data_IF_153530115285
#
_entry.id   IF_153530115285
#
_cell.length_a   1.000
_cell.length_b   1.000
_cell.length_c   1.000
_cell.angle_alpha   90.00
_cell.angle_beta   90.00
_cell.angle_gamma   90.00
#
_symmetry.space_group_name_H-M   'P 1'
#
loop_
_entity.id
_entity.type
_entity.pdbx_description
1 polymer ?
#
# COMPACT_ATOMS: atom_id res chain seq x y z
N UNK A 1 -38.95 -8.04 20.23
CA UNK A 1 -38.72 -7.71 18.55
C UNK A 1 -39.04 -5.81 19.11
N UNK A 2 -38.12 -4.81 19.21
CA UNK A 2 -38.45 -3.82 19.86
C UNK A 2 -38.70 -2.86 18.38
N UNK A 3 -39.63 -2.19 18.32
CA UNK A 3 -40.60 -1.67 17.25
C UNK A 3 -39.72 -0.80 16.66
N UNK A 4 -39.27 -1.77 15.35
CA UNK A 4 -38.31 -0.96 14.05
C UNK A 4 -39.11 0.77 13.72
N UNK A 5 -40.46 0.84 13.51
CA UNK A 5 -40.78 1.69 13.49
C UNK A 5 -40.48 3.03 14.70
N UNK A 6 -40.10 3.38 15.67
CA UNK A 6 -40.11 3.92 16.53
C UNK A 6 -38.43 4.49 16.64
N UNK A 7 -37.53 4.02 15.53
CA UNK A 7 -36.57 4.28 15.22
C UNK A 7 -36.21 5.71 14.89
N UNK A 8 -35.48 6.58 15.79
CA UNK A 8 -35.17 7.83 15.41
C UNK A 8 -34.35 7.99 13.26
N UNK A 9 -33.69 7.09 13.01
CA UNK A 9 -33.25 7.22 12.15
C UNK A 9 -34.16 6.74 10.81
N UNK A 10 -35.36 5.77 11.01
CA UNK A 10 -36.24 5.62 10.11
C UNK A 10 -37.68 6.69 10.12
N UNK A 11 -38.06 7.28 11.25
CA UNK A 11 -38.55 8.14 11.39
C UNK A 11 -38.31 9.99 10.54
N UNK A 12 -36.99 9.95 10.56
CA UNK A 12 -36.62 11.14 9.91
C UNK A 12 -35.96 10.45 8.28
N UNK A 13 -36.78 9.82 7.87
CA UNK A 13 -36.24 9.20 6.47
C UNK A 13 -37.35 10.53 5.85
N UNK A 14 -36.19 10.83 4.47
CA UNK A 14 -36.96 11.87 3.41
C UNK A 14 -38.01 11.18 2.84
N UNK A 15 -39.47 11.63 2.46
CA UNK A 15 -39.98 13.00 2.39
C UNK A 15 -39.97 13.61 4.07
N UNK A 16 -40.09 12.79 4.94
CA UNK A 16 -40.15 13.70 6.40
C UNK A 16 -39.49 14.70 6.55
N UNK A 17 -37.64 14.58 6.50
CA UNK A 17 -36.79 15.80 6.62
C UNK A 17 -36.47 15.98 4.94
N UNK A 18 -35.19 17.02 5.17
CA UNK A 18 -34.60 17.14 3.93
C UNK A 18 -32.98 16.16 4.27
N UNK A 19 -32.43 16.21 3.08
CA UNK A 19 -31.36 15.24 3.44
C UNK A 19 -29.76 15.75 4.08
N UNK A 20 -30.05 17.14 4.35
CA UNK A 20 -29.36 17.97 5.44
C UNK A 20 -29.99 17.97 6.64
N UNK A 21 -30.86 17.75 6.70
CA UNK A 21 -31.48 17.30 8.18
C UNK A 21 -31.16 15.87 8.61
N UNK A 22 -31.70 14.91 7.84
CA UNK A 22 -31.30 13.48 7.99
C UNK A 22 -29.51 13.34 8.06
N UNK A 23 -28.94 13.75 7.86
CA UNK A 23 -27.43 13.60 7.89
C UNK A 23 -26.85 13.93 9.35
N UNK A 24 -27.40 15.23 9.89
CA UNK A 24 -27.27 15.98 11.00
C UNK A 24 -27.83 15.18 12.03
N UNK A 25 -28.67 14.00 11.89
CA UNK A 25 -29.74 13.52 12.63
C UNK A 25 -28.67 12.11 12.81
N UNK A 26 -28.54 11.47 11.77
CA UNK A 26 -27.67 10.76 11.45
C UNK A 26 -26.23 11.01 12.32
N UNK A 27 -25.40 12.16 12.53
CA UNK A 27 -24.25 12.02 13.13
C UNK A 27 -24.27 12.56 14.44
N UNK A 28 -25.89 12.64 15.03
CA UNK A 28 -26.09 12.50 16.38
C UNK A 28 -26.51 11.78 17.07
N UNK A 29 -26.97 10.40 16.28
CA UNK A 29 -27.63 9.37 16.99
C UNK A 29 -26.34 8.09 16.44
N UNK A 30 -25.31 8.23 15.37
CA UNK A 30 -24.64 7.62 15.22
C UNK A 30 -23.96 6.77 15.89
N UNK A 31 -23.69 5.57 16.72
CA UNK A 31 -23.16 4.51 16.83
C UNK A 31 -23.58 2.66 17.02
N UNK A 32 -22.50 1.95 17.57
CA UNK A 32 -22.64 0.48 17.65
C UNK A 32 -24.19 0.27 17.20
N UNK A 33 -24.42 0.81 18.13
CA UNK A 33 -26.44 -0.01 18.00
C UNK A 33 -26.90 0.22 16.74
N UNK A 34 -26.72 1.25 16.57
CA UNK A 34 -27.59 1.69 15.29
C UNK A 34 -26.91 1.41 14.24
N UNK A 35 -26.22 1.10 13.56
CA UNK A 35 -25.46 0.63 12.51
C UNK A 35 -26.16 -0.50 12.01
N UNK A 36 -26.88 -1.61 12.76
CA UNK A 36 -27.99 -2.22 12.05
C UNK A 36 -28.97 -1.89 10.90
N UNK A 37 -29.28 -0.88 12.06
CA UNK A 37 -30.69 0.00 11.13
C UNK A 37 -29.76 0.76 10.09
N UNK A 38 -29.36 1.23 10.37
CA UNK A 38 -28.03 2.17 9.27
C UNK A 38 -27.95 1.19 7.89
N UNK A 39 -27.20 0.03 7.86
CA UNK A 39 -27.19 -0.50 6.88
C UNK A 39 -28.30 -1.14 6.23
N UNK A 40 -29.51 -1.38 6.83
CA UNK A 40 -30.93 -1.36 6.25
C UNK A 40 -31.04 -0.17 5.46
N UNK A 41 -31.23 1.05 5.96
CA UNK A 41 -31.48 2.09 5.72
C UNK A 41 -30.55 2.45 4.68
N UNK A 42 -29.10 2.37 4.34
CA UNK A 42 -28.40 2.25 3.24
C UNK A 42 -28.65 1.97 1.73
N UNK A 43 -29.36 0.18 1.91
CA UNK A 43 -29.86 -0.09 0.91
C UNK A 43 -30.65 0.51 0.30
N UNK A 44 -31.30 1.91 0.47
CA UNK A 44 -32.16 2.88 -0.34
C UNK A 44 -31.00 3.55 -1.23
N UNK A 45 -30.87 3.33 -2.63
CA UNK A 45 -30.11 3.74 -3.48
C UNK A 45 -30.09 5.28 -3.55
N UNK A 46 -31.37 5.66 -3.60
CA UNK A 46 -31.63 6.95 -3.95
C UNK A 46 -31.66 8.01 -2.52
N UNK A 47 -31.90 7.44 -1.36
CA UNK A 47 -31.26 8.07 -0.26
C UNK A 47 -29.48 7.70 -0.39
N UNK A 48 -28.95 6.92 -0.57
CA UNK A 48 -27.43 6.84 -0.14
C UNK A 48 -26.38 7.64 -1.26
N UNK A 49 -27.45 7.45 -2.30
CA UNK A 49 -26.62 8.81 -3.40
C UNK A 49 -26.37 9.91 -3.06
N UNK A 50 -27.40 10.08 -2.42
CA UNK A 50 -27.39 11.85 -1.51
C UNK A 50 -26.66 12.14 -0.47
N UNK A 51 -26.79 11.45 0.18
CA UNK A 51 -25.92 11.37 1.57
C UNK A 51 -25.08 10.70 1.91
N UNK A 52 -23.93 9.27 1.41
CA UNK A 52 -23.65 8.38 1.06
C UNK A 52 -21.78 8.88 1.45
N UNK A 53 -21.42 10.07 0.58
CA UNK A 53 -20.05 10.06 0.71
C UNK A 53 -19.84 11.18 2.23
N UNK A 54 -20.87 11.88 2.88
CA UNK A 54 -20.56 12.33 3.59
C UNK A 54 -20.65 11.43 4.88
N UNK A 55 -21.28 10.19 4.88
CA UNK A 55 -21.13 9.18 5.80
C UNK A 55 -19.79 8.66 6.37
N UNK A 56 -19.06 8.63 4.96
CA UNK A 56 -17.54 8.14 5.05
C UNK A 56 -16.83 8.53 6.31
N UNK A 57 -16.43 9.71 6.59
CA UNK A 57 -15.90 9.85 8.07
C UNK A 57 -16.45 9.89 9.52
N UNK A 58 -17.60 9.57 9.57
CA UNK A 58 -18.53 9.27 10.73
C UNK A 58 -18.19 8.07 10.64
N UNK A 59 -18.49 7.20 9.77
CA UNK A 59 -18.62 5.83 10.03
C UNK A 59 -16.62 5.32 10.07
N UNK A 60 -15.94 5.51 9.92
CA UNK A 60 -14.28 5.13 9.42
C UNK A 60 -14.07 4.75 10.86
N UNK A 61 -14.38 6.10 12.02
CA UNK A 61 -14.02 5.82 13.28
C UNK A 61 -14.97 4.74 13.47
N UNK A 62 -15.51 4.22 13.25
CA UNK A 62 -16.32 2.87 14.43
C UNK A 62 -16.43 1.41 13.64
N UNK A 63 -15.18 1.14 12.84
CA UNK A 63 -14.31 0.44 12.46
C UNK A 63 -14.54 -0.37 13.91
N UNK A 64 -14.46 -2.31 13.66
CA UNK A 64 -15.06 -2.55 12.45
C UNK A 64 -16.38 -3.01 12.10
N UNK A 65 -16.80 -2.41 13.32
CA UNK A 65 -18.30 -2.52 13.65
C UNK A 65 -19.02 -1.80 11.94
N UNK A 66 -18.79 -0.66 11.70
CA UNK A 66 -19.29 0.23 10.50
C UNK A 66 -19.49 -0.50 9.30
N UNK A 67 -18.69 -1.54 8.92
CA UNK A 67 -17.54 -1.60 7.62
C UNK A 67 -18.97 -2.15 6.45
N UNK A 68 -19.93 -2.75 6.78
CA UNK A 68 -21.08 -2.95 6.42
C UNK A 68 -21.65 -1.89 5.71
N UNK A 69 -21.67 -0.48 6.46
CA UNK A 69 -22.57 0.26 5.87
C UNK A 69 -21.58 1.31 5.47
N UNK A 70 -20.13 1.44 5.27
CA UNK A 70 -18.98 1.63 4.55
C UNK A 70 -19.30 1.17 2.97
N UNK A 71 -19.44 -0.19 3.12
CA UNK A 71 -19.28 -0.75 1.67
C UNK A 71 -20.76 -0.27 1.23
N UNK A 72 -21.87 -0.67 1.47
CA UNK A 72 -23.40 -0.14 1.02
C UNK A 72 -22.68 1.30 0.61
N UNK A 73 -22.50 2.15 0.82
CA UNK A 73 -21.89 3.45 0.76
C UNK A 73 -20.87 3.28 -0.44
N UNK A 74 -20.19 2.47 -0.20
CA UNK A 74 -18.77 2.44 -1.86
C UNK A 74 -20.06 1.73 -3.02
N UNK A 75 -21.26 1.19 -2.41
CA UNK A 75 -21.74 0.01 -3.81
C UNK A 75 -22.99 0.95 -4.19
N UNK A 76 -23.82 1.95 -3.69
CA UNK A 76 -24.69 2.81 -3.53
C UNK A 76 -24.72 4.05 -4.08
N UNK A 77 -23.65 4.42 -3.42
CA UNK A 77 -23.10 6.16 -3.13
C UNK A 77 -23.16 6.14 -4.31
N UNK A 78 -23.16 8.02 -4.50
CA UNK A 78 -22.68 8.57 -5.93
C UNK A 78 -21.04 8.34 -5.62
N UNK A 79 -20.46 7.42 -6.98
CA UNK A 79 -19.01 7.28 -6.64
C UNK A 79 -18.05 7.95 -7.17
N UNK A 80 -18.53 9.45 -7.63
CA UNK A 80 -17.34 10.15 -7.80
C UNK A 80 -17.14 10.96 -6.45
N UNK A 81 -18.17 11.38 -5.93
CA UNK A 81 -18.01 12.34 -4.51
C UNK A 81 -17.47 11.37 -3.69
N UNK A 82 -17.96 10.36 -3.30
CA UNK A 82 -17.23 8.94 -2.44
C UNK A 82 -15.80 8.68 -2.81
N UNK A 83 -15.29 8.86 -4.03
CA UNK A 83 -14.21 8.99 -4.22
C UNK A 83 -13.19 9.87 -3.96
N UNK A 84 -14.01 10.92 -4.29
CA UNK A 84 -13.17 12.68 -3.56
C UNK A 84 -13.28 12.55 -2.01
N UNK A 85 -14.30 12.00 -1.81
CA UNK A 85 -14.28 12.34 0.13
C UNK A 85 -13.31 11.03 0.96
N UNK A 86 -12.76 9.78 0.21
CA UNK A 86 -11.80 8.90 0.17
C UNK A 86 -10.85 8.99 0.12
N UNK A 87 -10.87 10.06 -1.11
CA UNK A 87 -8.83 10.54 -1.31
C UNK A 87 -8.44 11.85 0.17
N UNK A 88 -9.49 12.51 0.49
CA UNK A 88 -9.48 13.62 1.31
C UNK A 88 -9.20 13.05 2.33
N UNK A 89 -10.16 11.97 3.18
CA UNK A 89 -9.47 11.09 4.21
C UNK A 89 -8.21 10.61 4.04
N UNK A 90 -7.94 9.96 3.04
CA UNK A 90 -6.14 9.41 2.69
C UNK A 90 -5.23 10.27 3.33
N UNK A 91 -5.54 11.71 2.82
CA UNK A 91 -4.33 12.29 3.13
C UNK A 91 -4.39 12.99 4.04
N UNK A 92 -5.94 13.23 5.38
CA UNK A 92 -5.59 13.35 6.49
C UNK A 92 -4.98 12.40 7.21
N UNK A 93 -4.98 10.60 7.32
CA UNK A 93 -4.35 10.15 7.92
C UNK A 93 -3.09 10.02 7.90
N UNK A 94 -2.40 10.59 6.43
CA UNK A 94 -1.23 11.09 6.15
C UNK A 94 -0.70 12.31 6.84
N UNK A 95 -1.86 12.62 7.09
CA UNK A 95 -0.96 14.02 8.21
C UNK A 95 -1.25 14.24 9.50
N UNK A 96 -2.13 13.11 10.36
CA UNK A 96 -2.12 12.59 11.87
C UNK A 96 -0.94 12.30 11.99
N UNK A 97 -0.33 13.17 12.74
CA UNK A 97 0.57 13.13 13.87
C UNK A 97 0.32 11.39 14.59
N UNK A 98 1.81 11.14 14.76
CA UNK A 98 1.77 10.07 16.01
C UNK A 98 1.69 10.23 17.42
N UNK A 99 0.37 10.99 17.70
CA UNK A 99 0.39 11.07 19.10
C UNK A 99 0.61 9.73 19.87
N UNK A 100 2.07 10.09 20.53
CA UNK A 100 2.27 9.05 21.30
C UNK A 100 1.57 8.03 22.39
N UNK A 101 1.31 7.03 22.04
CA UNK A 101 -0.07 5.87 22.67
C UNK A 101 1.00 5.55 24.18
N UNK A 102 1.84 6.40 24.41
CA UNK A 102 2.66 6.01 25.54
C UNK A 102 2.29 7.16 26.95
N UNK A 103 1.20 8.19 26.12
CA UNK A 103 1.00 9.52 27.26
C UNK A 103 -0.01 9.13 27.80
N UNK A 104 -1.22 8.24 27.85
CA UNK A 104 -2.45 7.87 28.27
C UNK A 104 -2.22 6.58 29.49
N UNK A 105 -0.77 6.81 30.29
CA UNK A 105 -0.87 5.98 31.49
C UNK A 105 -0.71 6.81 32.92
N UNK A 106 -0.08 7.73 32.73
CA UNK A 106 0.46 9.09 33.72
C UNK A 106 -0.65 9.83 34.41
N UNK A 107 -1.64 9.17 34.11
CA UNK A 107 -2.64 10.34 34.82
C UNK A 107 -3.99 9.60 35.96
N UNK A 108 -3.31 8.57 36.35
CA UNK A 108 -4.59 7.72 37.68
C UNK A 108 -3.03 7.64 39.28
N UNK A 109 -2.68 8.53 39.44
CA UNK A 109 -2.14 8.44 40.84
C UNK A 109 -2.87 9.18 41.56
N UNK A 110 -3.89 9.76 41.73
CA UNK A 110 -4.52 10.26 43.57
C UNK A 110 -5.74 9.62 44.15
N UNK A 111 -6.40 8.52 44.62
CA UNK A 111 -7.17 8.60 45.33
C UNK A 111 -6.77 7.16 46.39
N UNK A 112 -5.98 7.34 47.37
CA UNK A 112 -5.67 6.53 48.61
C UNK A 112 -7.11 7.15 49.53
N UNK A 113 -8.08 6.12 49.32
CA UNK A 113 -8.98 5.64 50.80
C UNK A 113 -8.97 4.53 50.17
N UNK A 114 -8.49 3.55 51.98
CA UNK A 114 -8.65 2.30 52.23
C UNK A 114 -9.94 1.35 52.37
N UNK A 115 -9.53 -0.14 52.03
CA UNK A 115 -10.14 -0.75 53.04
C UNK A 115 -9.98 -2.12 52.85
N UNK A 116 -9.16 -2.90 53.36
CA UNK A 116 -8.35 -4.41 53.61
C UNK A 116 -9.85 -5.26 53.89
N UNK A 117 -10.10 -6.47 53.12
CA UNK A 117 -10.66 -7.22 53.65
C UNK A 117 -10.64 -8.49 52.49
N UNK A 118 -9.74 -9.75 52.55
CA UNK A 118 -10.03 -11.01 52.29
C UNK A 118 -10.50 -11.40 51.26
N UNK A 119 -9.78 -12.36 51.15
CA UNK A 119 -9.85 -14.02 50.52
C UNK A 119 -10.45 -14.15 48.61
N UNK A 120 -9.63 -15.19 48.29
CA UNK A 120 -9.18 -16.15 46.96
C UNK A 120 -10.40 -16.91 46.53
N UNK A 121 -10.89 -16.46 45.46
CA UNK A 121 -11.39 -18.39 44.29
C UNK A 121 -11.79 -17.17 42.37
N UNK A 122 -11.17 -17.99 41.69
CA UNK A 122 -11.22 -17.75 40.63
C UNK A 122 -12.52 -17.77 40.16
N UNK A 123 -12.53 -16.80 38.97
CA UNK A 123 -13.36 -16.87 38.21
C UNK A 123 -13.15 -15.55 36.72
N UNK A 124 -13.19 -16.81 35.71
CA UNK A 124 -12.84 -15.90 34.23
C UNK A 124 -13.19 -14.42 34.41
N UNK A 125 -12.64 -13.07 34.80
CA UNK A 125 -13.39 -12.19 33.72
C UNK A 125 -13.08 -11.56 32.85
N UNK A 126 -13.76 -11.83 31.64
CA UNK A 126 -13.94 -11.41 30.64
C UNK A 126 -13.79 -9.89 30.64
N UNK A 127 -12.76 -9.05 30.77
CA UNK A 127 -12.68 -7.37 30.74
C UNK A 127 -13.25 -6.61 29.82
N UNK A 128 -14.26 -6.40 30.36
CA UNK A 128 -14.86 -5.78 28.72
C UNK A 128 -13.82 -4.64 27.92
N UNK A 129 -14.39 -4.97 26.60
CA UNK A 129 -13.36 -4.38 25.62
C UNK A 129 -13.43 -2.99 25.99
N UNK A 130 -12.67 -2.30 26.37
CA UNK A 130 -12.12 -0.64 25.79
C UNK A 130 -12.38 -0.73 24.50
N UNK A 131 -13.49 0.56 24.06
CA UNK A 131 -13.24 0.61 22.47
C UNK A 131 -12.31 1.40 21.83
N UNK A 132 -11.06 0.70 21.72
CA UNK A 132 -10.02 1.32 20.86
C UNK A 132 -10.52 1.81 19.49
N UNK A 133 -9.71 3.08 19.48
CA UNK A 133 -9.94 3.59 17.94
C UNK A 133 -9.09 2.84 17.05
N UNK A 134 -10.10 2.88 15.77
CA UNK A 134 -9.47 1.78 14.64
C UNK A 134 -8.13 2.80 14.23
N UNK A 135 -6.76 2.12 14.49
CA UNK A 135 -5.74 1.61 14.38
C UNK A 135 -5.45 2.72 12.62
N UNK A 136 -4.47 3.92 12.24
CA UNK A 136 -4.30 4.17 10.88
C UNK A 136 -4.24 2.73 9.79
N UNK A 137 -3.36 1.99 10.04
CA UNK A 137 -3.29 1.28 9.28
C UNK A 137 -4.56 0.00 8.81
N UNK A 138 -5.59 -0.01 9.63
CA UNK A 138 -7.00 -0.33 9.79
C UNK A 138 -7.82 0.51 8.84
N UNK A 139 -7.67 1.46 8.63
CA UNK A 139 -8.81 3.00 8.29
C UNK A 139 -8.01 3.02 6.75
N UNK A 140 -6.59 3.11 6.71
CA UNK A 140 -6.11 3.35 5.40
C UNK A 140 -6.65 2.05 4.27
N UNK A 141 -6.27 0.59 5.36
CA UNK A 141 -6.68 -0.50 3.99
C UNK A 141 -7.91 -0.47 3.58
N UNK A 142 -9.11 -0.28 4.50
CA UNK A 142 -10.61 0.18 4.56
C UNK A 142 -10.57 1.19 2.91
N UNK A 143 -10.31 2.49 3.31
CA UNK A 143 -9.95 2.97 2.40
C UNK A 143 -9.98 3.01 1.08
N UNK A 144 -8.88 1.98 1.02
CA UNK A 144 -8.47 1.67 -0.62
C UNK A 144 -9.55 0.76 -0.90
N UNK A 145 -9.90 -0.46 0.29
CA UNK A 145 -11.42 -1.33 -0.43
C UNK A 145 -12.33 -0.82 -0.97
N UNK A 146 -12.36 0.21 -0.44
CA UNK A 146 -13.74 1.28 -1.24
C UNK A 146 -13.35 1.72 -2.41
N UNK A 147 -11.98 2.43 -2.39
CA UNK A 147 -11.64 2.65 -3.69
C UNK A 147 -11.67 1.32 -5.14
N UNK A 148 -11.34 0.22 -4.51
CA UNK A 148 -11.60 -0.75 -5.48
C UNK A 148 -13.07 -1.15 -6.23
N UNK A 149 -13.88 -0.69 -5.39
CA UNK A 149 -15.24 -0.88 -5.46
C UNK A 149 -15.79 0.27 -6.44
N UNK A 150 -15.00 1.60 -6.06
CA UNK A 150 -15.54 2.60 -6.52
C UNK A 150 -15.13 3.22 -7.83
N UNK A 151 -14.01 3.00 -8.49
CA UNK A 151 -12.98 2.95 -9.70
C UNK A 151 -13.71 2.29 -10.98
N UNK A 152 -13.70 0.92 -10.52
CA UNK A 152 -14.68 0.50 -12.11
C UNK A 152 -16.24 1.22 -11.87
N UNK A 153 -16.87 1.41 -11.04
CA UNK A 153 -18.33 2.44 -11.07
C UNK A 153 -17.93 3.60 -12.03
N UNK A 154 -16.97 4.16 -12.14
CA UNK A 154 -16.93 5.43 -12.44
C UNK A 154 -17.15 5.40 -14.15
N UNK A 155 -17.91 6.01 -14.49
CA UNK A 155 -18.41 6.04 -16.02
C UNK A 155 -17.76 7.46 -16.42
N UNK A 156 -16.54 8.08 -17.05
CA UNK A 156 -16.09 9.26 -17.45
C UNK A 156 -15.60 9.22 -18.50
N UNK A 157 -15.28 10.34 -19.14
CA UNK A 157 -14.66 10.15 -20.52
C UNK A 157 -13.34 10.05 -20.16
N UNK A 158 -12.16 10.44 -19.11
CA UNK A 158 -11.19 10.99 -18.74
C UNK A 158 -11.16 10.49 -17.23
N UNK A 159 -11.04 8.31 -17.10
CA UNK A 159 -11.28 8.15 -15.61
C UNK A 159 -9.75 8.37 -14.92
N UNK A 160 -8.28 8.41 -16.05
CA UNK A 160 -7.11 8.57 -15.38
C UNK A 160 -7.34 9.47 -14.68
N UNK A 161 -7.66 10.82 -14.38
CA UNK A 161 -7.59 12.04 -13.60
C UNK A 161 -8.17 11.55 -12.39
N UNK A 162 -9.35 10.71 -12.03
CA UNK A 162 -9.97 10.13 -10.51
C UNK A 162 -8.76 9.18 -10.08
N UNK A 163 -8.49 8.47 -11.25
CA UNK A 163 -7.30 7.60 -10.61
C UNK A 163 -6.07 8.39 -10.39
N UNK A 164 -5.21 9.46 -11.04
CA UNK A 164 -4.35 9.49 -10.73
C UNK A 164 -4.39 10.49 -9.41
N UNK A 165 -5.25 11.49 -8.65
CA UNK A 165 -5.89 12.02 -7.41
C UNK A 165 -5.65 10.76 -6.49
N UNK A 166 -6.24 9.61 -6.89
CA UNK A 166 -6.24 8.58 -5.57
C UNK A 166 -4.61 8.17 -5.36
N UNK A 167 -4.28 7.98 -6.34
CA UNK A 167 -2.38 7.23 -6.80
C UNK A 167 -2.24 8.25 -5.74
N UNK A 168 -2.19 9.22 -6.34
CA UNK A 168 -1.07 10.54 -5.11
C UNK A 168 -1.44 10.46 -3.85
N UNK A 169 -3.16 10.34 -3.64
CA UNK A 169 -3.31 10.22 -1.97
C UNK A 169 -3.06 9.47 -1.30
N UNK A 170 -2.96 8.02 -2.31
CA UNK A 170 -2.44 6.58 -1.62
C UNK A 170 -1.19 6.60 -1.28
N UNK A 171 -0.31 7.29 -2.68
CA UNK A 171 0.96 7.39 -2.40
C UNK A 171 1.45 8.59 -0.95
N UNK A 172 0.64 9.86 -1.12
CA UNK A 172 1.02 10.79 -0.06
C UNK A 172 1.34 10.15 1.78
N UNK A 173 -0.29 9.42 1.81
CA UNK A 173 -0.54 8.61 2.94
C UNK A 173 0.78 7.21 3.26
N UNK A 174 1.15 6.90 1.95
CA UNK A 174 1.76 5.41 2.60
C UNK A 174 3.78 6.40 2.99
N UNK A 175 3.66 7.82 2.54
CA UNK A 175 4.78 8.18 2.46
C UNK A 175 5.14 8.55 4.15
N UNK A 176 3.80 8.88 4.48
CA UNK A 176 4.02 9.69 5.86
C UNK A 176 4.71 8.76 7.05
N UNK A 177 5.59 9.12 7.50
CA UNK A 177 5.93 8.40 9.11
C UNK A 177 5.03 8.15 9.99
N UNK A 178 3.89 8.49 10.18
CA UNK A 178 2.86 8.01 10.68
C UNK A 178 1.66 6.67 10.59
N UNK A 179 2.37 6.42 9.43
CA UNK A 179 1.56 5.28 8.85
C UNK A 179 2.81 4.02 8.22
N UNK A 180 2.68 2.56 9.27
CA UNK A 180 3.19 1.76 9.22
C UNK A 180 3.56 1.00 7.88
N UNK A 181 4.77 1.31 7.22
CA UNK A 181 5.38 0.51 5.98
C UNK A 181 5.25 -1.12 6.45
N UNK A 182 3.88 -1.86 6.88
CA UNK A 182 3.66 -3.40 7.12
C UNK A 182 3.30 -3.83 6.18
N UNK A 183 3.11 -5.54 6.45
CA UNK A 183 2.88 -6.50 5.21
C UNK A 183 1.22 -5.83 4.84
N UNK A 184 0.60 -5.41 5.66
CA UNK A 184 -1.04 -4.98 5.64
C UNK A 184 -1.59 -3.84 4.76
N UNK A 185 -0.24 -2.77 5.04
CA UNK A 185 -1.13 -1.66 4.33
C UNK A 185 -0.39 -2.32 2.91
N UNK A 186 0.74 -2.71 2.06
CA UNK A 186 1.30 -2.66 1.48
C UNK A 186 0.62 -4.15 0.39
N UNK A 187 -0.46 -5.08 1.33
CA UNK A 187 -1.24 -6.10 0.44
C UNK A 187 -2.30 -5.00 0.34
N UNK A 188 -2.93 -4.55 0.95
CA UNK A 188 -3.93 -3.46 0.33
C UNK A 188 -3.73 -2.41 -0.63
N UNK A 189 -2.78 -1.78 -0.96
CA UNK A 189 -2.12 -1.37 -2.11
C UNK A 189 -2.26 -1.77 -3.25
N UNK A 190 -1.81 -3.16 -3.35
CA UNK A 190 -1.55 -4.13 -4.28
C UNK A 190 -2.85 -4.83 -4.56
N UNK A 191 -3.77 -5.08 -3.62
CA UNK A 191 -5.45 -5.71 -4.26
C UNK A 191 -6.20 -4.55 -4.93
N UNK A 192 -5.71 -3.43 -4.62
CA UNK A 192 -6.26 -2.32 -4.66
C UNK A 192 -5.99 -1.95 -6.49
N UNK A 193 -4.62 -2.14 -6.76
CA UNK A 193 -3.59 -1.72 -7.91
C UNK A 193 -3.99 -2.91 -8.65
N UNK A 194 -4.49 -4.28 -8.71
CA UNK A 194 -4.60 -5.41 -9.19
C UNK A 194 -6.45 -5.19 -9.91
N UNK A 195 -7.33 -4.48 -8.62
CA UNK A 195 -8.50 -4.29 -8.83
C UNK A 195 -8.91 -3.35 -9.84
N UNK A 196 -8.18 -2.11 -10.18
CA UNK A 196 -8.05 -0.99 -10.90
C UNK A 196 -7.65 -0.90 -12.10
N UNK A 197 -6.60 -2.31 -12.14
CA UNK A 197 -5.73 -2.10 -13.49
C UNK A 197 -6.33 -2.59 -14.89
N UNK A 198 -6.22 -2.09 -16.13
CA UNK A 198 -7.06 -1.57 -17.37
C UNK A 198 -6.71 -3.10 -17.74
N UNK A 199 -8.22 -3.95 -18.32
CA UNK A 199 -8.58 -5.07 -18.79
C UNK A 199 -8.56 -6.27 -17.43
N UNK A 200 -9.02 -5.77 -16.38
CA UNK A 200 -9.95 -6.55 -15.56
C UNK A 200 -8.98 -7.91 -14.52
N UNK A 201 -9.18 -8.12 -13.23
CA UNK A 201 -8.74 -8.95 -12.77
C UNK A 201 -8.95 -10.33 -13.46
N UNK A 202 -8.21 -10.85 -14.40
CA UNK A 202 -7.77 -12.22 -15.11
C UNK A 202 -7.03 -13.42 -14.32
N UNK A 203 -7.14 -12.84 -12.83
CA UNK A 203 -6.74 -13.50 -12.05
C UNK A 203 -7.31 -13.62 -11.10
N UNK A 204 -8.75 -14.89 -10.24
CA UNK A 204 -8.93 -14.44 -8.57
C UNK A 204 -7.46 -14.67 -8.00
N UNK A 205 -8.01 -13.98 -6.22
CA UNK A 205 -7.27 -14.31 -5.54
C UNK A 205 -7.41 -16.13 -5.37
N UNK A 206 -6.12 -16.50 -5.55
CA UNK A 206 -5.76 -17.99 -5.43
C UNK A 206 -5.74 -17.47 -3.43
N UNK A 207 -7.19 -18.17 -2.62
CA UNK A 207 -7.07 -18.07 -1.43
C UNK A 207 -5.53 -18.15 -0.95
N UNK A 208 -4.97 -17.02 -0.35
CA UNK A 208 -3.73 -18.11 0.44
C UNK A 208 -4.03 -18.55 1.26
N UNK A 209 -3.38 -20.16 1.83
CA UNK A 209 -3.21 -20.80 2.59
C UNK A 209 -2.98 -20.63 3.91
N UNK A 210 -2.95 -19.76 4.60
CA UNK A 210 -2.23 -19.16 6.08
C UNK A 210 -2.76 -18.05 6.95
N UNK A 211 -2.42 -18.34 7.62
CA UNK A 211 -2.95 -17.73 8.64
C UNK A 211 -1.76 -16.73 9.95
N UNK A 212 -2.11 -15.69 9.69
CA UNK A 212 -1.37 -14.68 10.37
C UNK A 212 -2.37 -13.85 10.64
N UNK A 213 -2.46 -13.35 11.43
CA UNK A 213 -3.70 -12.16 12.59
C UNK A 213 -3.85 -11.12 11.74
N UNK A 214 -2.55 -10.46 10.88
CA UNK A 214 -2.87 -9.19 10.09
C UNK A 214 -3.34 -9.47 9.00
N UNK A 215 -3.18 -10.98 7.91
CA UNK A 215 -3.61 -11.07 6.76
C UNK A 215 -4.80 -11.76 6.96
N UNK A 216 -5.52 -12.56 8.18
CA UNK A 216 -6.87 -13.25 8.36
C UNK A 216 -7.75 -11.87 8.21
N UNK A 217 -7.50 -10.18 8.95
CA UNK A 217 -8.06 -9.57 9.61
C UNK A 217 -8.13 -8.88 8.21
N UNK A 218 -7.27 -8.74 6.78
CA UNK A 218 -7.52 -8.68 5.51
C UNK A 218 -8.44 -9.57 4.80
N UNK A 219 -7.99 -11.08 5.23
CA UNK A 219 -8.75 -11.99 4.83
C UNK A 219 -10.09 -11.86 4.95
N UNK A 220 -10.51 -12.12 6.10
CA UNK A 220 -11.74 -11.25 6.79
C UNK A 220 -12.69 -10.32 5.92
N UNK A 221 -11.78 -9.66 5.96
CA UNK A 221 -12.41 -8.66 5.20
C UNK A 221 -12.60 -9.10 3.41
N UNK A 222 -11.90 -9.26 2.55
CA UNK A 222 -12.09 -10.17 1.45
C UNK A 222 -12.46 -11.08 1.32
N UNK A 223 -12.97 -11.72 2.15
CA UNK A 223 -14.21 -12.93 2.10
C UNK A 223 -15.50 -12.60 2.18
N UNK A 224 -15.54 -11.53 3.00
CA UNK A 224 -16.91 -10.09 3.44
C UNK A 224 -16.91 -9.67 1.97
N UNK A 225 -16.05 -9.24 1.52
CA UNK A 225 -16.30 -8.76 0.21
C UNK A 225 -17.10 -9.72 -1.09
N UNK A 226 -16.22 -10.95 -0.93
CA UNK A 226 -16.56 -11.80 -2.09
C UNK A 226 -17.85 -12.49 -2.00
N UNK A 227 -18.54 -13.00 -0.17
CA UNK A 227 -19.84 -13.27 0.11
C UNK A 227 -21.06 -12.28 -0.21
N UNK A 228 -21.02 -11.10 -0.09
CA UNK A 228 -21.33 -9.94 -0.56
C UNK A 228 -21.18 -9.24 -2.35
N UNK A 229 -20.67 -10.13 -2.64
CA UNK A 229 -20.88 -9.92 -4.22
C UNK A 229 -22.29 -10.02 -5.01
N UNK A 230 -23.22 -10.73 -4.31
CA UNK A 230 -24.40 -11.50 -5.12
C UNK A 230 -25.42 -9.88 -5.07
N UNK A 231 -24.93 -8.69 -4.99
CA UNK A 231 -25.78 -8.04 -5.21
C UNK A 231 -25.02 -6.48 -6.17
N UNK A 232 -25.54 -6.45 -7.27
CA UNK A 232 -24.93 -5.49 -8.12
C UNK A 232 -24.31 -3.99 -7.51
N UNK A 233 -23.89 -3.45 -7.74
CA UNK A 233 -23.22 -2.36 -7.44
C UNK A 233 -24.59 -1.06 -8.13
N UNK A 234 -24.46 -0.22 -7.61
CA UNK A 234 -25.62 0.60 -8.63
C UNK A 234 -24.13 1.33 -9.72
N UNK A 235 -25.05 1.93 -11.04
CA UNK A 235 -24.53 2.62 -11.66
C UNK A 235 -23.87 3.86 -11.27
N UNK A 236 -22.90 4.56 -12.17
CA UNK A 236 -22.95 6.06 -12.12
C UNK A 236 -23.94 6.78 -12.56
N UNK A 237 -24.42 7.25 -11.32
CA UNK A 237 -26.05 8.54 -11.88
C UNK A 237 -25.43 10.14 -12.79
N UNK A 238 -23.76 9.44 -12.72
CA UNK A 238 -23.68 11.23 -13.80
C UNK A 238 -22.70 10.37 -14.67
N UNK A 239 -22.97 9.32 -15.12
CA UNK A 239 -22.15 8.67 -16.53
C UNK A 239 -21.92 9.13 -17.47
N UNK A 240 -21.31 9.71 -18.24
CA UNK A 240 -21.02 10.48 -19.53
C UNK A 240 -21.43 9.17 -20.69
N UNK A 241 -22.24 9.58 -21.71
CA UNK A 241 -22.44 8.55 -22.78
C UNK A 241 -21.28 8.78 -23.75
N UNK A 242 -20.60 9.78 -23.76
CA UNK A 242 -19.42 9.67 -24.77
C UNK A 242 -18.08 8.87 -25.23
N UNK A 243 -18.42 7.74 -24.24
CA UNK A 243 -17.43 6.43 -24.15
C UNK A 243 -16.07 7.73 -23.39
N UNK A 244 -15.42 6.14 -23.26
CA UNK A 244 -13.75 7.14 -22.98
C UNK A 244 -13.05 7.02 -23.64
N UNK A 245 -12.04 7.84 -23.27
CA UNK A 245 -11.33 8.72 -24.39
C UNK A 245 -9.98 7.37 -25.42
N UNK A 246 -9.32 7.81 -26.13
CA UNK A 246 -8.71 6.67 -26.94
C UNK A 246 -7.26 7.31 -26.61
N UNK A 247 -7.09 6.38 -25.49
CA UNK A 247 -5.31 6.64 -25.11
C UNK A 247 -5.52 6.08 -23.19
N UNK A 248 -6.75 6.66 -23.02
CA UNK A 248 -6.89 6.49 -21.51
C UNK A 248 -6.42 5.29 -20.82
N UNK A 249 -6.59 4.03 -21.38
CA UNK A 249 -6.12 2.65 -20.91
C UNK A 249 -4.59 3.01 -20.71
N UNK A 250 -3.98 3.53 -22.22
CA UNK A 250 -2.27 3.16 -21.54
C UNK A 250 -2.33 4.44 -20.50
N UNK A 251 -2.53 5.88 -20.53
CA UNK A 251 -2.83 6.34 -19.41
C UNK A 251 -2.46 5.92 -17.99
N UNK A 252 -3.22 5.07 -17.78
CA UNK A 252 -3.74 4.22 -16.50
C UNK A 252 -2.81 2.94 -16.11
N UNK A 253 -2.86 2.78 -17.13
CA UNK A 253 -1.56 1.57 -17.17
C UNK A 253 -0.26 2.31 -16.84
N UNK A 254 0.03 3.40 -17.41
CA UNK A 254 1.63 4.29 -16.99
C UNK A 254 1.00 4.57 -15.67
N UNK A 255 -0.01 5.35 -14.91
CA UNK A 255 -0.26 6.01 -13.82
C UNK A 255 0.35 4.90 -12.89
N UNK A 256 -0.38 3.48 -12.87
CA UNK A 256 -0.40 2.21 -12.18
C UNK A 256 1.59 1.72 -12.38
N UNK A 257 2.11 1.53 -13.77
CA UNK A 257 3.72 1.34 -13.53
C UNK A 257 4.37 2.27 -12.69
N UNK A 258 4.17 3.66 -12.87
CA UNK A 258 4.71 4.79 -12.03
C UNK A 258 5.17 3.90 -10.35
N UNK A 259 3.32 3.97 -9.84
CA UNK A 259 3.10 4.05 -8.60
C UNK A 259 3.65 2.74 -7.88
N UNK A 260 3.65 1.60 -8.95
CA UNK A 260 4.14 0.24 -8.47
C UNK A 260 5.63 0.85 -7.92
N UNK A 261 6.07 1.20 -8.80
CA UNK A 261 7.81 1.52 -8.62
C UNK A 261 7.87 2.30 -7.24
N UNK A 262 7.20 3.63 -7.11
CA UNK A 262 7.23 4.13 -6.02
C UNK A 262 6.58 3.16 -4.48
N UNK A 263 5.78 2.62 -4.74
CA UNK A 263 5.53 1.46 -3.55
C UNK A 263 6.18 0.67 -3.36
N UNK A 264 6.95 0.00 -4.29
CA UNK A 264 8.46 -1.10 -4.37
C UNK A 264 9.64 -0.17 -3.51
N UNK A 265 9.99 1.10 -3.88
CA UNK A 265 10.42 1.81 -3.00
C UNK A 265 10.23 1.99 -1.20
N UNK A 266 9.36 2.48 -1.12
CA UNK A 266 8.49 2.85 0.32
C UNK A 266 8.76 1.57 0.92
N UNK A 267 8.05 0.17 0.39
CA UNK A 267 7.96 -0.78 0.86
C UNK A 267 9.16 -1.04 1.66
N UNK A 268 10.27 -1.59 0.62
CA UNK A 268 11.47 -2.21 0.48
C UNK A 268 12.64 -0.85 1.52
N UNK A 269 12.64 0.09 1.56
CA UNK A 269 13.51 0.96 1.86
C UNK A 269 13.04 1.37 3.70
N UNK A 270 11.56 1.47 3.71
CA UNK A 270 11.16 1.17 5.01
C UNK A 270 10.49 -0.27 5.57
N UNK A 271 11.25 -1.15 5.17
CA UNK A 271 11.01 -2.47 5.78
C UNK A 271 11.42 -2.34 7.03
N UNK A 272 10.75 -2.57 7.89
CA UNK A 272 10.58 -2.33 9.28
C UNK A 272 12.15 -3.36 9.98
N UNK A 273 12.94 -2.94 10.71
CA UNK A 273 14.36 -3.35 11.89
C UNK A 273 13.40 -4.14 12.90
N UNK A 274 12.25 -3.71 13.17
CA UNK A 274 11.46 -3.48 14.37
C UNK A 274 11.41 -4.89 15.69
N UNK A 275 12.60 -5.79 15.03
CA UNK A 275 12.55 -6.58 16.47
C UNK A 275 13.60 -6.38 16.42
N UNK A 276 14.02 -6.47 17.64
CA UNK A 276 15.35 -5.87 18.61
C UNK A 276 16.45 -7.69 18.39
N UNK A 277 15.22 -8.33 17.77
CA UNK A 277 15.89 -9.96 18.38
C UNK A 277 16.01 -10.01 16.46
N UNK A 278 16.15 -9.70 15.70
CA UNK A 278 16.08 -10.11 14.11
C UNK A 278 17.20 -10.43 13.58
N UNK A 279 16.90 -11.66 13.45
CA UNK A 279 18.50 -12.51 12.85
C UNK A 279 18.40 -12.12 11.31
N UNK A 280 18.10 -10.95 10.85
CA UNK A 280 17.94 -10.95 8.50
C UNK A 280 17.44 -9.49 8.79
N UNK A 281 18.15 -8.75 8.71
CA UNK A 281 18.02 -7.41 7.63
C UNK A 281 17.04 -7.26 6.01
N UNK A 282 15.89 -6.23 6.23
CA UNK A 282 15.25 -6.24 4.86
C UNK A 282 15.06 -7.40 4.20
N UNK A 283 15.69 -7.96 3.39
CA UNK A 283 15.09 -8.91 2.13
C UNK A 283 16.42 -10.30 2.26
N UNK A 284 17.80 -9.71 2.57
CA UNK A 284 18.25 -10.51 3.16
C UNK A 284 18.72 -11.50 1.76
N UNK A 285 18.79 -11.06 0.38
CA UNK A 285 18.90 -11.73 -0.86
C UNK A 285 20.25 -12.48 -1.09
N UNK A 286 21.32 -11.08 -0.98
CA UNK A 286 22.82 -11.29 -1.02
C UNK A 286 23.04 -12.99 -0.03
N UNK A 287 22.87 -12.84 1.30
CA UNK A 287 22.69 -13.94 2.10
C UNK A 287 22.46 -15.53 1.49
N UNK A 288 21.04 -15.37 1.60
CA UNK A 288 20.28 -16.24 0.82
C UNK A 288 20.61 -17.09 -0.53
N UNK A 289 21.37 -15.87 -1.76
CA UNK A 289 21.83 -16.50 -2.51
C UNK A 289 23.20 -17.02 -2.44
N UNK A 290 23.83 -17.01 -1.38
CA UNK A 290 25.26 -17.60 -1.14
C UNK A 290 25.25 -18.52 -0.71
N UNK A 291 24.00 -18.92 0.36
CA UNK A 291 23.55 -20.23 1.06
C UNK A 291 23.18 -21.49 -0.35
N UNK A 292 22.78 -20.76 -0.89
CA UNK A 292 22.07 -21.76 -2.16
C UNK A 292 23.89 -22.13 -3.40
N UNK A 293 24.14 -21.27 -3.72
CA UNK A 293 25.46 -21.04 -4.40
C UNK A 293 26.59 -22.06 -3.96
N UNK A 294 26.78 -21.64 -2.51
CA UNK A 294 27.69 -21.58 -1.92
C UNK A 294 27.59 -22.94 -0.15
N UNK A 295 26.63 -23.88 -0.69
CA UNK A 295 26.40 -24.79 0.59
C UNK A 295 27.02 -25.37 1.31
N UNK A 296 28.56 -25.58 1.39
CA UNK A 296 29.58 -26.07 1.89
C UNK A 296 29.89 -25.06 3.05
N UNK A 297 30.22 -23.69 2.92
CA UNK A 297 30.12 -22.56 3.47
C UNK A 297 28.45 -22.60 4.88
N UNK A 298 27.77 -23.26 4.70
CA UNK A 298 26.73 -22.79 5.68
C UNK A 298 27.17 -23.44 6.80
N UNK A 299 27.17 -22.75 8.11
CA UNK A 299 27.71 -23.08 9.44
C UNK A 299 26.64 -24.00 10.18
N UNK A 300 27.53 -25.13 10.32
CA UNK A 300 26.53 -26.41 10.72
C UNK A 300 25.76 -25.70 12.15
N UNK A 301 24.47 -26.73 11.75
CA UNK A 301 23.34 -26.03 13.29
C UNK A 301 22.86 -24.52 13.19
N UNK A 302 23.58 -23.44 12.70
CA UNK A 302 23.08 -22.45 12.72
C UNK A 302 21.46 -22.29 11.30
N UNK A 303 21.04 -21.50 11.84
CA UNK A 303 19.33 -21.60 10.85
C UNK A 303 19.84 -20.97 9.29
N UNK A 304 19.58 -20.97 8.54
CA UNK A 304 19.84 -20.22 7.34
C UNK A 304 18.96 -19.32 7.32
N UNK A 305 19.31 -18.29 6.23
CA UNK A 305 18.44 -16.80 5.77
C UNK A 305 17.40 -17.21 5.04
N UNK A 306 17.36 -18.41 4.08
CA UNK A 306 16.71 -19.44 3.40
C UNK A 306 15.73 -19.93 4.41
N UNK A 307 15.72 -20.59 5.25
CA UNK A 307 15.05 -20.98 6.40
C UNK A 307 14.37 -20.35 6.72
N UNK A 308 14.68 -19.21 7.16
CA UNK A 308 13.77 -17.78 7.80
C UNK A 308 12.50 -17.48 7.23
N UNK A 309 12.64 -17.01 5.92
CA UNK A 309 11.83 -16.78 4.74
C UNK A 309 11.14 -17.83 4.74
N UNK A 310 11.83 -19.18 4.19
CA UNK A 310 10.43 -20.42 4.75
C UNK A 310 9.71 -20.98 5.24
N UNK A 311 10.00 -20.25 7.09
CA UNK A 311 9.16 -20.42 7.62
C UNK A 311 7.73 -20.10 7.44
N UNK A 312 6.63 -20.05 7.51
CA UNK A 312 5.07 -19.65 7.07
C UNK A 312 4.61 -19.23 8.13
N UNK A 313 5.28 -19.31 9.58
CA UNK A 313 4.42 -18.39 10.88
C UNK A 313 5.57 -17.37 11.08
N UNK A 314 6.15 -17.16 10.33
CA UNK A 314 7.42 -15.23 10.54
C UNK A 314 6.65 -14.33 9.87
N UNK A 315 6.95 -13.29 10.12
CA UNK A 315 6.98 -11.92 9.23
C UNK A 315 7.99 -12.32 7.84
N UNK A 316 9.23 -12.66 8.10
CA UNK A 316 9.64 -12.95 6.68
C UNK A 316 9.23 -13.61 5.82
N UNK A 317 8.10 -14.32 5.51
CA UNK A 317 6.98 -14.83 4.68
C UNK A 317 6.20 -14.21 4.26
N UNK A 318 5.68 -13.78 5.02
CA UNK A 318 5.12 -11.78 4.58
C UNK A 318 5.84 -11.12 3.66
N UNK A 319 7.00 -10.90 4.05
CA UNK A 319 7.60 -9.82 3.14
C UNK A 319 7.95 -10.82 1.94
N UNK A 320 8.56 -11.79 1.67
CA UNK A 320 8.56 -12.55 0.54
C UNK A 320 6.92 -12.70 -0.12
N UNK A 321 5.86 -12.68 0.25
CA UNK A 321 4.90 -12.51 -0.36
C UNK A 321 4.32 -11.96 -0.73
N UNK A 322 4.62 -10.29 -0.33
CA UNK A 322 4.58 -9.16 -0.49
C UNK A 322 5.18 -8.75 -2.03
N UNK A 323 6.90 -8.91 -1.97
CA UNK A 323 7.59 -8.67 -2.71
C UNK A 323 7.47 -9.18 -4.38
N UNK A 324 6.86 -10.96 -3.90
CA UNK A 324 6.37 -11.23 -5.10
C UNK A 324 5.33 -10.94 -5.67
N UNK A 325 4.35 -10.72 -4.98
CA UNK A 325 3.46 -9.95 -5.11
C UNK A 325 3.59 -8.53 -6.39
N UNK A 326 4.41 -7.51 -5.46
CA UNK A 326 4.71 -6.56 -6.37
C UNK A 326 5.36 -6.90 -7.64
N UNK A 327 6.09 -8.23 -7.92
CA UNK A 327 7.09 -8.83 -8.57
C UNK A 327 5.59 -9.10 -9.77
N UNK A 328 4.73 -9.92 -9.58
CA UNK A 328 3.95 -10.24 -10.37
C UNK A 328 2.77 -9.37 -11.12
N UNK A 329 2.53 -8.81 -10.21
CA UNK A 329 1.46 -7.16 -10.82
C UNK A 329 2.57 -6.34 -11.51
N UNK A 330 4.05 -6.11 -11.51
CA UNK A 330 4.68 -5.36 -12.07
C UNK A 330 4.90 -6.14 -13.48
N UNK A 331 5.15 -7.33 -13.56
CA UNK A 331 4.71 -7.84 -14.78
C UNK A 331 3.45 -7.80 -15.41
N UNK A 332 2.63 -8.69 -14.82
CA UNK A 332 0.91 -7.97 -15.60
C UNK A 332 0.77 -6.52 -15.95
N UNK A 333 1.20 -5.31 -15.38
CA UNK A 333 1.17 -4.23 -16.23
C UNK A 333 2.28 -3.67 -16.82
N UNK A 334 2.65 -4.90 -17.50
CA UNK A 334 4.38 -4.83 -18.38
C UNK A 334 5.17 -3.96 -18.45
N UNK A 335 5.76 -4.09 -17.05
CA UNK A 335 7.16 -2.99 -17.12
C UNK A 335 8.36 -4.00 -17.18
N UNK A 336 8.64 -3.21 -18.32
CA UNK A 336 9.76 -3.95 -18.70
C UNK A 336 11.19 -3.92 -17.99
N UNK A 337 11.88 -4.62 -18.09
CA UNK A 337 13.08 -4.94 -17.00
C UNK A 337 14.32 -3.89 -17.93
N UNK A 338 14.53 -3.49 -19.06
CA UNK A 338 15.04 -3.48 -19.97
C UNK A 338 14.52 -1.57 -19.50
N UNK A 339 13.16 -1.22 -19.83
CA UNK A 339 12.43 0.53 -19.11
C UNK A 339 13.48 0.66 -18.17
N UNK A 340 13.54 -0.30 -17.10
CA UNK A 340 13.82 -0.18 -15.47
C UNK A 340 15.14 -0.07 -15.47
N UNK A 341 15.88 -0.72 -16.14
CA UNK A 341 17.54 -0.80 -16.56
C UNK A 341 17.57 0.83 -16.95
N UNK A 342 16.92 1.36 -18.07
CA UNK A 342 16.87 2.93 -18.88
C UNK A 342 16.70 3.82 -17.60
N UNK A 343 15.93 3.43 -16.90
CA UNK A 343 15.69 4.74 -15.61
C UNK A 343 16.47 4.79 -14.81
N UNK A 344 17.47 3.82 -14.22
CA UNK A 344 18.39 3.20 -13.19
C UNK A 344 19.59 4.38 -14.03
N UNK A 345 19.76 3.77 -15.49
CA UNK A 345 21.50 4.43 -16.13
C UNK A 345 21.35 6.14 -16.09
N UNK A 346 19.87 6.46 -16.54
CA UNK A 346 19.50 8.08 -16.38
C UNK A 346 19.25 8.78 -15.05
N UNK A 347 19.28 8.14 -14.28
CA UNK A 347 19.65 8.90 -13.19
C UNK A 347 20.79 9.03 -12.12
N UNK A 348 21.86 8.31 -12.94
CA UNK A 348 23.42 7.91 -12.83
C UNK A 348 24.03 9.40 -12.81
N UNK A 349 24.26 10.34 -12.76
CA UNK A 349 25.21 11.79 -12.95
C UNK A 349 26.37 11.23 -13.58
N UNK A 350 26.72 11.91 -15.13
CA UNK A 350 27.91 11.57 -15.72
C UNK A 350 28.99 12.73 -14.99
N UNK A 351 29.95 12.17 -15.28
CA UNK A 351 31.45 12.95 -14.53
C UNK A 351 30.65 13.99 -14.95
N UNK A 352 30.93 14.46 -15.87
CA UNK A 352 31.42 15.27 -17.02
C UNK A 352 30.46 16.91 -17.61
N UNK A 353 28.69 16.47 -16.95
CA UNK A 353 27.96 17.53 -17.15
C UNK A 353 27.50 18.72 -15.55
N UNK A 354 28.00 19.97 -16.17
CA UNK A 354 27.34 20.93 -14.97
C UNK A 354 26.20 20.51 -14.77
N UNK A 355 25.87 20.26 -13.32
CA UNK A 355 24.33 20.17 -12.99
C UNK A 355 23.38 21.13 -13.71
N UNK A 356 21.91 21.18 -13.92
CA UNK A 356 21.23 22.32 -14.46
C UNK A 356 21.02 21.84 -13.42
N UNK A 357 21.48 23.41 -12.97
CA UNK A 357 20.90 24.15 -11.23
C UNK A 357 19.47 23.69 -11.36
N UNK A 358 19.21 23.11 -10.42
CA UNK A 358 17.61 22.83 -9.89
C UNK A 358 16.55 23.99 -9.84
N UNK A 359 16.07 24.24 -10.97
CA UNK A 359 15.17 25.64 -10.93
C UNK A 359 14.26 25.47 -9.59
N UNK A 360 14.92 26.56 -8.74
CA UNK A 360 14.31 26.93 -7.32
C UNK A 360 13.27 28.28 -7.85
N UNK A 361 11.99 27.32 -9.30
CA UNK A 361 11.39 28.54 -9.73
C UNK A 361 10.39 28.11 -10.58
N UNK A 362 9.47 27.05 -9.74
CA UNK A 362 8.35 26.74 -9.25
C UNK A 362 7.92 26.88 -8.46
N UNK A 363 8.05 27.89 -7.50
CA UNK A 363 7.15 28.09 -6.59
C UNK A 363 6.43 28.91 -7.13
N UNK A 364 5.14 28.95 -7.97
CA UNK A 364 4.22 29.61 -7.89
C UNK A 364 3.07 29.41 -9.06
N UNK A 365 3.07 27.95 -9.06
CA UNK A 365 1.85 27.29 -10.11
C UNK A 365 1.31 25.76 -9.73
N UNK A 366 0.76 25.72 -8.15
CA UNK A 366 0.35 24.80 -8.09
C UNK A 366 -1.11 24.46 -8.03
N UNK A 367 -1.39 25.11 -9.39
CA UNK A 367 -2.74 24.66 -10.24
C UNK A 367 -1.96 23.23 -11.07
N UNK A 368 -2.01 22.24 -10.95
CA UNK A 368 -2.77 20.58 -11.52
C UNK A 368 -2.80 20.65 -13.06
N UNK A 369 -1.56 20.42 -13.27
CA UNK A 369 -1.10 20.29 -14.38
C UNK A 369 -1.29 18.96 -14.25
N UNK A 370 -1.99 17.78 -14.52
CA UNK A 370 -2.71 16.29 -14.25
C UNK A 370 -1.79 16.24 -15.67
N UNK A 371 -1.29 14.67 -15.92
CA UNK A 371 -0.71 14.15 -16.78
C UNK A 371 -1.25 14.30 -17.61
N UNK A 372 -1.16 14.69 -19.28
CA UNK A 372 -1.77 14.57 -20.70
C UNK A 372 -1.67 13.22 -21.02
N UNK A 373 -0.13 13.37 -20.68
CA UNK A 373 0.27 11.80 -21.44
C UNK A 373 0.87 10.60 -21.13
N UNK A 374 1.38 9.59 -21.20
CA UNK A 374 2.05 8.57 -20.92
C UNK A 374 2.80 9.15 -20.38
N UNK A 375 4.06 9.36 -21.12
CA UNK A 375 5.16 9.74 -21.42
C UNK A 375 5.27 11.00 -20.27
N UNK A 376 4.66 11.75 -19.17
CA UNK A 376 5.13 12.47 -18.80
C UNK A 376 4.88 12.33 -17.43
N UNK A 377 4.92 10.73 -16.88
CA UNK A 377 4.54 10.18 -16.07
C UNK A 377 6.27 9.26 -15.54
N UNK A 378 6.95 10.07 -14.25
CA UNK A 378 8.34 9.15 -14.31
C UNK A 378 8.19 8.04 -13.72
N UNK A 379 9.37 7.21 -13.76
CA UNK A 379 9.15 5.83 -12.77
C UNK A 379 9.93 5.92 -11.72
N UNK A 380 10.10 5.99 -10.02
CA UNK A 380 11.02 5.78 -9.54
C UNK A 380 12.60 5.09 -9.48
N UNK A 381 13.83 6.03 -9.61
CA UNK A 381 14.68 4.90 -9.82
C UNK A 381 15.20 4.28 -9.11
N UNK A 382 14.75 4.41 -7.20
CA UNK A 382 15.35 3.41 -6.26
C UNK A 382 14.27 2.54 -6.06
N UNK A 383 12.75 2.54 -6.80
CA UNK A 383 11.93 1.55 -6.87
C UNK A 383 12.03 0.59 -8.31
N UNK A 384 12.26 1.53 -9.02
CA UNK A 384 12.86 0.54 -10.73
C UNK A 384 14.67 -0.24 -10.36
N UNK A 385 15.29 0.12 -9.39
CA UNK A 385 16.30 -0.50 -9.17
C UNK A 385 15.79 -1.88 -7.82
N UNK A 386 14.82 -1.67 -7.02
CA UNK A 386 14.87 -2.62 -6.13
C UNK A 386 13.36 -3.72 -7.09
N UNK A 387 13.14 -3.64 -7.74
CA UNK A 387 12.13 -4.90 -9.41
C UNK A 387 13.22 -4.79 -9.96
N UNK A 388 14.20 -4.61 -9.97
CA UNK A 388 15.07 -5.28 -11.39
C UNK A 388 15.51 -5.88 -10.33
N UNK A 389 16.04 -5.68 -8.75
CA UNK A 389 16.99 -6.30 -8.09
C UNK A 389 16.27 -7.77 -7.93
N UNK A 390 14.59 -7.81 -7.49
CA UNK A 390 13.79 -8.63 -6.53
C UNK A 390 13.65 -9.62 -8.04
N UNK A 391 14.04 -9.19 -9.38
CA UNK A 391 13.24 -9.97 -10.76
C UNK A 391 14.25 -11.07 -10.90
N UNK A 392 15.68 -10.54 -10.73
CA UNK A 392 17.17 -11.18 -11.10
C UNK A 392 17.54 -11.86 -9.60
N UNK A 393 16.54 -11.80 -8.35
CA UNK A 393 16.71 -12.84 -7.26
C UNK A 393 15.95 -14.06 -7.23
N UNK A 394 14.30 -13.62 -7.95
CA UNK A 394 13.58 -14.23 -8.15
C UNK A 394 13.55 -15.80 -8.49
N UNK A 395 13.78 -16.10 -9.67
CA UNK A 395 14.75 -16.99 -10.29
C UNK A 395 14.94 -18.34 -9.28
N UNK A 396 15.88 -17.58 -8.63
CA UNK A 396 16.58 -18.16 -7.41
C UNK A 396 16.22 -18.62 -6.22
N UNK A 397 15.66 -17.35 -5.70
CA UNK A 397 14.69 -17.93 -4.28
C UNK A 397 13.53 -18.22 -4.58
N UNK A 398 13.08 -18.30 -5.65
CA UNK A 398 11.51 -18.29 -5.47
C UNK A 398 10.96 -19.49 -6.45
N UNK A 399 12.12 -20.28 -7.16
CA UNK A 399 11.86 -21.72 -8.32
C UNK A 399 12.49 -23.03 -7.47
N UNK A 400 12.45 -23.13 -6.11
CA UNK A 400 12.28 -24.50 -5.15
C UNK A 400 11.14 -25.33 -5.86
N UNK A 401 10.28 -25.07 -6.52
CA UNK A 401 9.61 -25.76 -6.93
C UNK A 401 8.91 -26.04 -8.69
N UNK A 402 10.31 -25.65 -9.56
CA UNK A 402 9.77 -26.65 -10.85
C UNK A 402 11.19 -25.65 -11.42
N UNK A 403 11.51 -27.29 -12.69
CA UNK A 403 12.61 -27.62 -13.37
C UNK A 403 13.23 -25.88 -14.58
N UNK A 404 14.38 -25.97 -15.01
CA UNK A 404 15.17 -24.48 -14.90
C UNK A 404 14.79 -24.76 -16.57
N UNK A 405 14.00 -23.87 -16.86
CA UNK A 405 14.20 -24.03 -18.37
C UNK A 405 13.80 -21.93 -18.81
N UNK A 406 14.66 -20.87 -17.94
CA UNK A 406 14.72 -20.03 -18.65
C UNK A 406 16.24 -19.45 -18.34
N UNK A 407 16.79 -18.87 -19.90
CA UNK A 407 18.35 -18.74 -19.76
C UNK A 407 18.37 -17.31 -18.95
N UNK A 408 19.86 -17.31 -18.79
CA UNK A 408 20.43 -15.69 -18.09
C UNK A 408 20.25 -14.82 -18.88
N UNK A 409 19.82 -13.40 -18.00
CA UNK A 409 20.27 -12.29 -18.80
C UNK A 409 21.66 -11.97 -19.00
N UNK A 410 21.70 -11.96 -20.54
CA UNK A 410 23.05 -11.61 -20.49
C UNK A 410 23.01 -10.08 -20.18
N UNK A 411 23.64 -10.39 -19.13
CA UNK A 411 24.99 -8.36 -18.65
C UNK A 411 25.59 -8.32 -20.20
N UNK A 412 25.15 -7.16 -20.24
CA UNK A 412 26.60 -6.62 -21.34
C UNK A 412 28.12 -7.01 -20.87
N UNK A 413 28.45 -7.07 -21.86
CA UNK A 413 30.06 -7.99 -21.50
C UNK A 413 30.58 -6.63 -20.66
N UNK A 414 31.56 -6.44 -19.45
CA UNK A 414 32.08 -5.72 -18.43
C UNK A 414 33.21 -5.67 -19.72
N UNK A 415 33.82 -4.55 -20.06
CA UNK A 415 34.80 -4.16 -20.79
C UNK A 415 36.01 -4.74 -20.21
N UNK A 416 36.47 -5.41 -21.04
CA UNK A 416 38.33 -5.91 -20.34
C UNK A 416 38.69 -4.71 -19.99
N UNK A 417 39.23 -4.84 -18.81
CA UNK A 417 40.23 -4.33 -17.78
C UNK A 417 41.33 -3.51 -19.21
N UNK A 418 41.62 -2.42 -18.90
CA UNK A 418 42.52 -1.89 -20.00
C UNK A 418 44.19 -2.83 -19.59
N UNK A 419 44.75 -3.49 -20.34
CA UNK A 419 45.77 -4.19 -19.49
C UNK A 419 46.61 -2.73 -18.66
N UNK A 420 47.35 -3.62 -17.78
CA UNK A 420 48.38 -2.35 -16.95
C UNK A 420 49.28 -2.36 -17.44
N UNK A 421 49.66 -0.62 -17.99
CA UNK A 421 50.69 0.18 -18.31
C UNK A 421 51.48 -0.59 -18.17
N UNK A 422 52.67 -0.73 -19.14
CA UNK A 422 54.33 -1.62 -19.03
C UNK A 422 55.04 -0.47 -17.66
N UNK A 423 55.97 -1.13 -17.07
CA UNK A 423 56.64 -0.34 -16.30
C UNK A 423 57.79 0.40 -16.83
N UNK A 424 58.13 1.57 -16.40
CA UNK A 424 59.04 2.70 -17.46
C UNK A 424 60.24 1.73 -17.12
N UNK A 425 61.58 1.84 -18.66
CA UNK A 425 62.15 0.98 -18.45
C UNK A 425 63.25 1.45 -17.26
N UNK A 426 64.13 1.01 -17.18
CA UNK A 426 65.65 1.57 -15.79
C UNK A 426 66.13 2.60 -16.49
N UNK A 427 66.62 3.77 -16.04
CA UNK A 427 67.56 4.61 -16.07
C UNK A 427 68.90 3.83 -16.50
N UNK A 428 69.45 4.17 -17.86
CA UNK A 428 70.99 3.40 -17.92
C UNK A 428 72.08 4.52 -17.12
N UNK A 429 73.09 4.00 -16.44
CA UNK A 429 73.98 4.70 -16.23
C UNK A 429 75.02 5.13 -16.81
N UNK A 430 75.14 6.30 -16.79
CA UNK A 430 76.55 7.56 -17.25
C UNK A 430 76.61 8.38 -16.43
N UNK A 431 78.03 8.21 -16.35
CA UNK A 431 78.80 9.60 -15.74
C UNK A 431 78.89 9.92 -14.13
N UNK A 432 79.68 9.88 -13.24
CA UNK A 432 80.12 10.63 -12.62
C UNK A 432 80.69 11.83 -13.13
N UNK A 433 80.34 12.97 -12.95
CA UNK A 433 80.91 14.09 -12.66
C UNK A 433 81.64 14.69 -11.41
N UNK A 434 83.08 15.50 -11.45
CA UNK A 434 83.75 15.73 -9.83
C UNK A 434 83.27 16.31 -9.31
N UNK A 435 83.65 16.86 -8.27
CA UNK A 435 83.38 17.89 -7.24
C UNK A 435 84.05 19.16 -7.26
N UNK A 436 83.35 20.39 -6.92
CA UNK A 436 83.34 21.37 -7.37
C UNK A 436 84.92 21.82 -5.52
N UNK A 437 86.04 22.79 -6.14
CA UNK A 437 86.78 22.97 -5.00
C UNK A 437 85.85 24.25 -4.25
#
# INVERSE_FOLDING_TARGET
>A
MADDSENPLIKALPPATDYISYLTLVEHNISKEQLPTLHKVLQDTTLTINIGWDLVHLLLPLLPDSEACLRDVARLGNPREVVLKVTELLEEIGREEEEDEDDEQADQEDADVAEEGADLHGASNQTPSKTTFPSKATRFSTLLSLLSILHPRIKTRYPSRFLSTSLQAILSAYTSPGLPSNTLCASAILDFTRQVAPGGSKRPTVPPRQSSSSIATLQAFQNTQRAHQSSDPAPDPEANTDGVDAGEEALQRRLLQSFMTYVAEVYLSRMPDDDADEDAPGMCWASRYMEIVQPKKIVPRRRTMSDLYSDEDKPYHERDTVVGSILAQSRDLSLSPHELLTTILKSTPSPTEPQPEEDQAAEDDSSTTLPSSPSDVPLSTSGALYILTATLASPLLFHRHHNPTTPPIDLPPTQPSSPPSSPPPPPHPSALNPPPT
#
